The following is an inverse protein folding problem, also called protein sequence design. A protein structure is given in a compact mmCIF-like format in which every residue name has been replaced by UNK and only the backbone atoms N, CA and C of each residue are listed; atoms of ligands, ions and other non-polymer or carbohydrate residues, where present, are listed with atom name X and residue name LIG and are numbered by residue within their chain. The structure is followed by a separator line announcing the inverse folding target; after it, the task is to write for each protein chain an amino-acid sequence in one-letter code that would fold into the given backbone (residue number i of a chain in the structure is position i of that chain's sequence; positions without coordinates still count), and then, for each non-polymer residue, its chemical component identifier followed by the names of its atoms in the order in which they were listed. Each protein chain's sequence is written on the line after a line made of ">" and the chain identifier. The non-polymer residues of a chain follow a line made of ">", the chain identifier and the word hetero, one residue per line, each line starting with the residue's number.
data_IF_772330256122
#
_entry.id   IF_772330256122
#
_cell.length_a   1.000
_cell.length_b   1.000
_cell.length_c   1.000
_cell.angle_alpha   90.00
_cell.angle_beta   90.00
_cell.angle_gamma   90.00
#
_symmetry.space_group_name_H-M   'P 1'
#
loop_
_entity.id
_entity.type
_entity.pdbx_description
1 polymer ?
#
# COMPACT_ATOMS: atom_id res chain seq x y z
N UNK A 1 6.65 -16.59 10.03
CA UNK A 1 6.67 -15.51 8.60
C UNK A 1 6.73 -13.89 9.60
N UNK A 2 8.23 -13.59 9.55
CA UNK A 2 9.13 -12.64 9.96
C UNK A 2 8.46 -11.17 9.38
N UNK A 3 7.28 -10.62 10.47
CA UNK A 3 6.72 -9.27 10.16
C UNK A 3 8.28 -7.93 10.37
N UNK A 4 8.14 -7.23 9.27
CA UNK A 4 8.79 -6.43 8.78
C UNK A 4 8.40 -5.38 10.62
N UNK A 5 9.89 -4.95 11.41
CA UNK A 5 9.44 -4.02 12.14
C UNK A 5 9.83 -2.33 11.70
N UNK A 6 8.91 -1.81 11.90
CA UNK A 6 8.96 -0.09 11.98
C UNK A 6 10.63 0.35 12.60
N UNK A 7 11.42 0.21 11.63
CA UNK A 7 12.87 1.45 11.77
C UNK A 7 13.25 2.45 11.67
N UNK A 8 12.52 2.72 10.78
CA UNK A 8 12.96 4.46 10.52
C UNK A 8 11.70 5.41 9.51
N UNK A 9 11.02 6.24 10.25
CA UNK A 9 9.79 7.10 9.59
C UNK A 9 10.28 8.11 8.65
N UNK A 10 9.41 8.15 7.34
CA UNK A 10 9.43 9.13 6.48
C UNK A 10 8.53 9.88 7.00
N UNK A 11 8.83 11.54 7.18
CA UNK A 11 8.28 12.34 7.68
C UNK A 11 7.78 13.69 6.27
N UNK A 12 6.61 13.50 5.67
CA UNK A 12 5.86 14.40 4.70
C UNK A 12 6.13 16.13 5.22
N UNK A 13 5.99 16.39 6.28
CA UNK A 13 5.81 17.65 6.56
C UNK A 13 7.27 18.08 6.61
N UNK A 14 8.40 18.03 6.94
CA UNK A 14 9.49 18.54 6.65
C UNK A 14 10.23 18.48 5.17
N UNK A 15 9.53 17.40 4.40
CA UNK A 15 9.97 17.72 2.99
C UNK A 15 9.39 18.50 2.23
N UNK A 16 7.76 18.83 2.85
CA UNK A 16 6.94 20.06 2.47
C UNK A 16 7.91 21.33 2.59
N UNK A 17 7.66 21.37 3.77
CA UNK A 17 8.58 22.69 4.23
C UNK A 17 10.23 23.15 3.97
N UNK A 18 10.87 22.09 3.58
CA UNK A 18 12.10 22.55 2.38
C UNK A 18 11.88 22.91 1.08
N UNK A 19 10.63 22.78 0.45
CA UNK A 19 10.62 23.10 -0.92
C UNK A 19 10.28 24.60 -1.40
N UNK A 20 11.15 25.44 -1.23
CA UNK A 20 10.96 26.37 -1.72
C UNK A 20 10.09 26.89 -2.68
N UNK A 21 9.46 26.15 -3.83
CA UNK A 21 8.55 25.97 -4.87
C UNK A 21 7.14 25.92 -4.13
N UNK A 22 6.94 25.22 -3.06
CA UNK A 22 6.39 25.35 -2.03
C UNK A 22 6.20 26.27 -1.40
N UNK A 23 6.69 26.92 -0.71
CA UNK A 23 6.82 27.96 0.66
C UNK A 23 5.87 29.17 -0.02
N UNK A 24 6.93 29.16 -1.58
CA UNK A 24 6.23 30.67 -2.24
C UNK A 24 4.84 30.25 -2.60
N UNK A 25 3.92 29.49 -2.55
CA UNK A 25 2.95 29.25 -2.95
C UNK A 25 1.84 29.36 -1.14
N UNK A 26 2.76 29.57 -0.64
CA UNK A 26 2.18 29.80 0.96
C UNK A 26 1.49 27.59 1.29
N UNK A 27 2.35 27.18 0.91
CA UNK A 27 1.44 25.51 0.78
C UNK A 27 2.11 24.94 2.32
N UNK A 28 1.38 24.44 3.19
CA UNK A 28 1.98 24.09 3.97
C UNK A 28 1.20 23.22 4.61
N UNK A 29 0.92 22.20 6.52
CA UNK A 29 0.47 21.27 6.40
C UNK A 29 -1.13 21.59 6.54
N UNK A 30 -1.58 22.53 6.59
CA UNK A 30 -3.11 22.74 6.10
C UNK A 30 -3.65 22.52 4.93
N UNK A 31 -2.84 22.34 3.87
CA UNK A 31 -2.84 22.76 2.17
C UNK A 31 -3.02 20.81 1.73
N UNK A 32 -2.93 19.84 2.43
CA UNK A 32 -3.15 18.57 2.40
C UNK A 32 -3.41 17.67 3.31
N UNK A 33 -4.32 16.62 2.80
CA UNK A 33 -4.33 15.70 3.92
C UNK A 33 -3.71 14.39 3.45
N UNK A 34 -3.05 13.78 4.23
CA UNK A 34 -2.49 12.53 4.11
C UNK A 34 -3.11 11.21 4.60
N UNK A 35 -3.13 10.92 3.79
CA UNK A 35 -4.84 9.49 4.22
C UNK A 35 -4.04 8.16 3.76
N UNK A 36 -4.30 7.37 4.31
CA UNK A 36 -3.21 6.12 4.79
C UNK A 36 -1.76 6.57 5.20
N UNK A 37 -1.40 5.55 6.53
CA UNK A 37 -0.03 6.05 6.83
C UNK A 37 0.22 4.84 7.31
N UNK A 38 1.56 4.72 7.28
CA UNK A 38 2.59 3.64 7.81
C UNK A 38 3.10 2.70 6.45
N UNK A 39 2.72 1.95 5.85
CA UNK A 39 3.62 1.13 4.60
C UNK A 39 3.42 2.05 3.30
N UNK A 40 2.05 2.60 3.07
CA UNK A 40 2.25 3.89 1.95
C UNK A 40 1.13 4.90 2.44
N UNK A 41 1.15 5.69 1.63
CA UNK A 41 0.62 7.62 1.81
C UNK A 41 0.07 7.60 0.65
N UNK A 42 -1.31 8.44 0.82
CA UNK A 42 -1.74 8.89 -0.15
C UNK A 42 -1.80 10.44 0.16
N UNK A 43 -1.76 11.60 -0.85
CA UNK A 43 -2.14 12.60 -0.53
C UNK A 43 -2.95 13.21 -1.41
N UNK A 44 -3.94 13.85 -0.61
CA UNK A 44 -4.97 14.56 -1.07
C UNK A 44 -4.62 16.37 -1.10
N UNK A 45 -4.56 16.98 -2.45
CA UNK A 45 -4.43 18.36 -2.49
C UNK A 45 -5.74 19.20 -1.60
N UNK A 46 -5.44 19.96 -0.93
CA UNK A 46 -7.13 20.89 -0.82
C UNK A 46 -6.58 22.21 -0.79
N UNK A 47 -7.30 23.38 -0.99
CA UNK A 47 -7.62 24.38 -1.23
C UNK A 47 -6.76 25.19 -1.00
N UNK A 48 -5.48 25.13 -2.07
CA UNK A 48 -4.41 25.71 -2.19
C UNK A 48 -4.18 26.51 -3.50
N UNK A 49 -3.21 27.11 -4.14
CA UNK A 49 -2.76 27.55 -5.04
C UNK A 49 -1.70 26.54 -5.70
N UNK A 50 -0.77 25.57 -4.93
CA UNK A 50 -0.10 24.38 -5.50
C UNK A 50 -0.96 23.37 -6.32
N UNK A 51 -0.47 23.22 -7.01
CA UNK A 51 -0.66 21.93 -8.18
C UNK A 51 -0.43 20.45 -7.90
N UNK A 52 -1.20 19.55 -7.71
CA UNK A 52 -0.51 18.32 -7.85
C UNK A 52 1.04 18.06 -8.55
N UNK A 53 1.39 18.74 -9.57
CA UNK A 53 2.15 18.11 -10.02
C UNK A 53 3.78 19.49 -9.47
N UNK A 54 3.15 20.10 -8.67
CA UNK A 54 4.31 20.98 -7.88
C UNK A 54 4.18 20.10 -6.61
N UNK A 55 3.07 19.95 -6.23
CA UNK A 55 3.56 18.62 -5.15
C UNK A 55 4.39 17.66 -4.87
N UNK A 56 3.70 17.10 -6.63
CA UNK A 56 4.89 15.48 -6.69
C UNK A 56 6.23 15.85 -6.72
N UNK A 57 6.39 17.13 -7.59
CA UNK A 57 8.20 17.44 -7.79
C UNK A 57 8.88 18.03 -7.04
N UNK A 58 7.97 18.09 -5.30
CA UNK A 58 8.18 18.52 -4.05
C UNK A 58 8.93 16.96 -3.44
N UNK A 59 8.04 16.52 -3.34
CA UNK A 59 8.11 14.97 -2.58
C UNK A 59 9.37 14.31 -3.80
N UNK A 60 9.25 14.11 -4.60
CA UNK A 60 10.53 13.34 -5.30
C UNK A 60 11.90 13.51 -4.70
N UNK A 61 12.31 12.69 -4.49
CA UNK A 61 13.70 11.97 -3.90
C UNK A 61 14.44 12.91 -5.02
N UNK A 62 16.17 13.41 -4.86
CA UNK A 62 16.83 13.46 -5.33
C UNK A 62 17.94 12.45 -5.70
N UNK A 63 17.48 12.10 -7.59
CA UNK A 63 18.04 10.60 -8.03
C UNK A 63 20.04 10.76 -7.98
N UNK A 64 20.27 11.80 -6.79
CA UNK A 64 21.87 11.56 -6.94
C UNK A 64 22.30 11.00 -5.44
N UNK A 65 21.55 10.29 -4.87
CA UNK A 65 21.93 9.77 -3.67
C UNK A 65 22.10 8.37 -3.75
N UNK A 66 23.45 7.95 -3.65
CA UNK A 66 23.94 6.51 -3.27
C UNK A 66 23.42 5.22 -2.75
N UNK A 67 22.11 6.47 -1.67
CA UNK A 67 21.73 5.11 -1.30
C UNK A 67 20.08 4.98 -1.44
N UNK A 68 19.78 3.42 -1.15
CA UNK A 68 18.21 3.24 -2.00
C UNK A 68 16.88 4.51 -1.48
N UNK A 69 16.37 4.36 -2.43
CA UNK A 69 15.20 5.52 -2.07
C UNK A 69 14.42 4.42 -0.74
N UNK A 70 14.16 5.66 0.00
CA UNK A 70 13.16 5.33 1.09
C UNK A 70 11.53 4.84 0.78
N UNK A 71 11.20 5.34 -0.48
CA UNK A 71 10.17 5.58 -0.94
C UNK A 71 10.12 5.36 -2.19
N UNK A 72 8.96 5.25 -2.77
CA UNK A 72 8.71 5.51 -4.66
C UNK A 72 7.34 6.38 -4.37
N UNK A 73 7.49 6.99 -5.67
CA UNK A 73 6.42 8.35 -5.69
C UNK A 73 5.49 8.08 -6.68
N UNK A 74 4.31 7.71 -6.65
CA UNK A 74 3.88 7.46 -7.88
C UNK A 74 2.29 8.46 -8.25
N UNK A 75 2.07 9.10 -9.32
CA UNK A 75 0.62 9.74 -9.73
C UNK A 75 0.00 8.33 -9.77
N UNK A 76 -1.76 8.56 -9.32
CA UNK A 76 -2.47 7.38 -9.16
C UNK A 76 -2.42 6.76 -10.56
N UNK A 77 -2.47 7.42 -11.65
CA UNK A 77 -2.39 6.79 -12.80
C UNK A 77 -0.87 6.40 -13.90
N UNK A 78 0.14 6.43 -12.64
CA UNK A 78 1.28 5.70 -13.27
C UNK A 78 1.73 4.63 -12.27
N UNK A 79 0.90 4.22 -11.44
CA UNK A 79 1.60 3.15 -10.31
C UNK A 79 1.79 2.11 -11.54
N UNK A 80 2.76 0.84 -11.43
CA UNK A 80 3.16 -0.55 -11.50
C UNK A 80 1.71 -0.89 -12.13
N UNK A 81 0.99 -1.11 -12.75
CA UNK A 81 0.24 -1.82 -13.75
C UNK A 81 -0.05 -3.17 -12.64
N UNK A 82 0.90 -3.70 -12.25
CA UNK A 82 0.64 -5.41 -11.44
C UNK A 82 0.15 -4.93 -10.03
N UNK A 83 -0.33 -3.74 -9.97
CA UNK A 83 -0.73 -3.28 -8.30
C UNK A 83 -2.36 -3.50 -8.44
N UNK A 84 -2.73 -3.35 -9.71
CA UNK A 84 -4.19 -3.18 -10.33
C UNK A 84 -4.97 -2.16 -8.95
N UNK A 85 -3.93 -0.89 -8.98
CA UNK A 85 -3.78 -0.13 -7.97
C UNK A 85 -3.78 1.48 -8.41
N UNK A 86 -4.85 1.39 -9.76
CA UNK A 86 -4.83 3.00 -10.52
C UNK A 86 -6.01 2.90 -11.14
N UNK A 87 -6.12 4.34 -11.54
CA UNK A 87 -6.77 4.47 -12.33
C UNK A 87 -8.77 4.58 -11.34
N UNK A 88 -8.51 5.09 -10.29
CA UNK A 88 -10.10 4.72 -9.66
C UNK A 88 -10.30 6.17 -8.59
N UNK A 89 -11.11 6.92 -8.67
CA UNK A 89 -11.64 8.49 -7.86
C UNK A 89 -11.30 7.99 -6.13
N UNK A 90 -11.16 7.17 -5.81
CA UNK A 90 -11.01 6.95 -3.98
C UNK A 90 -9.64 6.75 -4.00
N UNK A 91 -8.85 7.23 -4.93
CA UNK A 91 -7.53 6.52 -4.75
C UNK A 91 -6.92 8.42 -5.12
N UNK A 92 -6.13 8.91 -4.05
CA UNK A 92 -5.76 10.45 -4.22
C UNK A 92 -4.42 10.20 -5.30
N UNK A 93 -4.38 12.00 -5.89
CA UNK A 93 -3.87 11.99 -7.20
C UNK A 93 -2.42 11.37 -6.64
N UNK A 94 -1.34 11.43 -5.71
CA UNK A 94 -0.18 11.05 -5.06
C UNK A 94 -0.25 10.24 -4.78
N UNK A 95 0.34 9.49 -4.69
CA UNK A 95 0.56 7.51 -4.19
C UNK A 95 2.16 8.09 -3.25
N UNK A 96 2.45 7.22 -2.42
CA UNK A 96 3.85 7.06 -1.84
C UNK A 96 4.10 5.24 -1.08
N UNK A 97 4.70 4.78 -1.98
CA UNK A 97 4.32 3.26 -0.97
C UNK A 97 6.58 3.27 -0.84
N UNK A 98 6.18 2.90 0.45
CA UNK A 98 7.56 2.82 1.11
C UNK A 98 8.25 1.45 0.77
N UNK A 99 9.68 1.42 0.93
CA UNK A 99 10.49 0.19 0.90
C UNK A 99 10.48 -0.25 2.27
N UNK A 100 10.64 -1.81 2.80
CA UNK A 100 10.87 -2.25 3.95
C UNK A 100 12.06 -1.23 4.71
N UNK A 101 12.48 -1.16 5.46
CA UNK A 101 11.72 -0.74 6.67
C UNK A 101 11.17 0.31 6.78
N UNK A 102 11.00 1.15 6.07
CA UNK A 102 10.30 2.28 6.41
C UNK A 102 8.81 2.24 6.46
N UNK A 103 8.11 3.42 7.18
CA UNK A 103 7.16 4.16 7.51
C UNK A 103 6.68 5.69 7.15
N UNK A 104 5.71 5.84 6.94
CA UNK A 104 5.22 7.27 6.52
C UNK A 104 4.37 8.02 7.43
N UNK A 105 5.01 9.07 7.70
CA UNK A 105 3.75 9.92 8.76
C UNK A 105 3.84 11.55 8.11
N UNK A 106 2.38 12.09 9.01
CA UNK A 106 2.70 13.51 8.19
C UNK A 106 3.62 14.30 8.75
N UNK A 107 3.77 14.32 10.28
CA UNK A 107 4.63 15.03 11.51
C UNK A 107 5.39 14.01 12.10
N UNK A 108 6.14 14.24 13.19
CA UNK A 108 6.23 13.47 14.53
C UNK A 108 5.48 13.02 14.92
N UNK A 109 5.26 11.73 14.72
CA UNK A 109 4.19 11.03 15.60
C UNK A 109 5.19 10.43 16.89
N UNK A 110 4.91 9.81 18.46
CA UNK A 110 5.34 9.89 19.15
C UNK A 110 6.20 7.77 19.07
N UNK A 111 7.47 8.05 19.38
CA UNK A 111 8.05 7.11 18.46
C UNK A 111 7.77 5.46 18.77
N UNK A 112 6.76 5.40 20.21
CA UNK A 112 6.22 4.15 20.48
C UNK A 112 5.59 3.28 19.32
N UNK A 113 5.04 4.47 18.03
CA UNK A 113 4.00 3.68 16.88
C UNK A 113 5.23 2.55 16.22
N UNK A 114 6.16 2.55 16.26
CA UNK A 114 7.12 1.70 15.21
C UNK A 114 8.06 0.41 15.78
N UNK A 115 7.15 0.27 17.19
CA UNK A 115 7.50 -1.31 18.35
C UNK A 115 6.89 -2.55 17.62
N UNK A 116 5.76 -2.03 16.36
CA UNK A 116 4.80 -3.36 16.35
C UNK A 116 5.33 -3.96 14.96
N UNK A 117 4.72 -5.37 14.09
CA UNK A 117 4.94 -5.67 12.75
C UNK A 117 4.22 -4.90 11.82
N UNK A 118 4.53 -4.71 10.76
CA UNK A 118 4.18 -4.18 9.45
C UNK A 118 3.75 -4.86 8.33
N UNK A 119 2.56 -4.35 7.91
CA UNK A 119 2.14 -4.77 6.81
C UNK A 119 1.73 -3.95 5.38
N UNK A 120 1.78 -4.04 4.12
CA UNK A 120 1.19 -3.25 3.18
C UNK A 120 2.59 -2.76 2.42
N UNK A 121 3.37 -2.96 2.80
CA UNK A 121 4.09 -2.91 1.50
C UNK A 121 3.60 -3.71 0.11
N UNK A 122 4.76 -3.64 -0.94
CA UNK A 122 4.52 -4.21 -1.90
C UNK A 122 4.35 -5.71 -2.09
N UNK A 123 3.14 -6.63 -2.60
CA UNK A 123 2.52 -7.87 -2.54
C UNK A 123 3.39 -8.71 -2.78
N UNK A 124 4.83 -8.61 -3.59
CA UNK A 124 5.61 -9.08 -4.00
C UNK A 124 6.95 -9.71 -3.07
N UNK A 125 6.65 -8.59 -1.44
CA UNK A 125 7.73 -9.05 -0.85
C UNK A 125 7.48 -10.12 -0.09
N UNK A 126 8.58 -11.18 0.19
CA UNK A 126 8.34 -12.64 0.76
C UNK A 126 7.82 -12.47 2.06
N UNK A 127 7.68 -11.02 2.88
CA UNK A 127 6.81 -10.69 3.79
C UNK A 127 5.70 -10.32 4.04
N UNK A 128 5.09 -10.09 2.78
CA UNK A 128 3.54 -9.92 2.33
C UNK A 128 2.88 -11.20 1.96
N UNK A 129 3.85 -12.22 1.50
CA UNK A 129 2.99 -13.96 1.24
C UNK A 129 2.36 -14.51 2.21
N UNK A 130 0.66 -14.24 2.05
CA UNK A 130 -0.01 -14.72 2.70
C UNK A 130 -0.24 -16.88 2.68
N UNK A 131 -0.77 -17.05 3.55
CA UNK A 131 -0.80 -18.44 3.75
C UNK A 131 -1.88 -19.09 3.23
N UNK A 132 -1.83 -20.05 2.10
CA UNK A 132 -2.73 -20.92 1.84
C UNK A 132 -2.85 -22.16 2.24
N UNK A 133 -3.78 -23.03 2.63
CA UNK A 133 -4.53 -24.29 2.93
C UNK A 133 -5.41 -24.86 2.97
N UNK A 134 -6.32 -26.01 1.65
CA UNK A 134 -7.87 -26.06 1.85
C UNK A 134 -7.53 -27.35 1.54
N UNK A 135 -8.85 -28.32 2.34
CA UNK A 135 -8.65 -29.51 2.80
C UNK A 135 -10.23 -30.05 2.46
N UNK A 136 -10.45 -30.80 1.91
CA UNK A 136 -11.60 -31.35 1.25
C UNK A 136 -11.82 -32.65 0.54
N UNK A 137 -13.00 -33.06 0.46
CA UNK A 137 -13.67 -34.15 -0.67
C UNK A 137 -13.20 -33.69 -2.08
N UNK A 138 -13.46 -32.37 -2.18
CA UNK A 138 -13.27 -31.70 -3.70
C UNK A 138 -11.72 -31.18 -4.20
N UNK A 139 -10.92 -31.79 -3.05
CA UNK A 139 -9.46 -31.27 -3.79
C UNK A 139 -8.86 -32.37 -3.29
N UNK A 140 -7.47 -32.71 -4.16
CA UNK A 140 -6.48 -33.55 -3.86
C UNK A 140 -5.49 -33.86 -2.71
N UNK A 141 -5.61 -34.52 -1.78
CA UNK A 141 -4.72 -34.36 -0.61
C UNK A 141 -3.13 -34.91 -0.64
N UNK A 142 -2.71 -33.79 0.27
CA UNK A 142 -1.15 -33.99 0.13
C UNK A 142 -0.37 -32.96 -1.14
N UNK A 143 -1.43 -32.35 -1.91
CA UNK A 143 -1.26 -31.63 -3.22
C UNK A 143 -0.20 -30.17 -2.85
N UNK A 144 0.81 -29.79 -3.31
CA UNK A 144 1.41 -28.54 -3.42
C UNK A 144 1.40 -27.56 -4.44
N UNK A 145 0.92 -26.52 -4.26
CA UNK A 145 0.65 -25.82 -5.48
C UNK A 145 1.85 -24.35 -5.56
N UNK A 146 1.97 -23.94 -6.47
CA UNK A 146 3.08 -22.63 -7.16
C UNK A 146 2.35 -21.80 -6.32
N UNK A 147 2.78 -20.52 -6.12
CA UNK A 147 2.19 -19.68 -5.09
C UNK A 147 1.52 -19.09 -6.40
N UNK A 148 -0.11 -18.68 -6.19
CA UNK A 148 -1.08 -17.90 -6.51
C UNK A 148 -1.67 -16.66 -6.25
N UNK A 149 -2.23 -15.69 -6.70
CA UNK A 149 -2.70 -14.62 -6.34
C UNK A 149 -4.41 -15.02 -5.83
N UNK A 150 -4.21 -14.05 -4.55
CA UNK A 150 -6.01 -14.57 -3.80
C UNK A 150 -6.64 -14.14 -4.53
N UNK A 151 -6.99 -13.24 -5.14
CA UNK A 151 -8.17 -13.23 -6.62
C UNK A 151 -9.01 -14.44 -7.24
N UNK A 152 -7.79 -15.39 -7.51
CA UNK A 152 -8.25 -16.97 -7.41
C UNK A 152 -9.12 -17.72 -7.00
N UNK A 153 -8.81 -17.22 -5.80
CA UNK A 153 -9.96 -18.03 -4.55
C UNK A 153 -11.50 -18.17 -4.85
N UNK A 154 -12.08 -17.15 -5.61
CA UNK A 154 -13.30 -16.95 -5.65
C UNK A 154 -13.51 -17.44 -6.85
N UNK A 155 -13.30 -17.91 -8.30
CA UNK A 155 -13.13 -19.41 -8.95
C UNK A 155 -13.27 -20.43 -8.04
N UNK A 156 -12.23 -20.87 -7.28
CA UNK A 156 -11.95 -22.18 -6.52
C UNK A 156 -13.81 -22.60 -5.58
N UNK A 157 -14.13 -21.57 -4.80
CA UNK A 157 -14.88 -21.37 -3.94
C UNK A 157 -16.39 -21.73 -4.90
N UNK A 158 -16.14 -20.88 -6.00
CA UNK A 158 -17.74 -20.86 -6.61
C UNK A 158 -17.60 -22.62 -6.75
N UNK A 159 -16.08 -22.92 -7.90
CA UNK A 159 -16.32 -24.25 -8.44
C UNK A 159 -16.91 -25.45 -7.23
N UNK A 160 -16.15 -25.30 -5.99
CA UNK A 160 -16.46 -26.21 -5.29
C UNK A 160 -18.21 -26.41 -5.01
N UNK A 161 -18.60 -24.95 -4.98
CA UNK A 161 -20.10 -24.82 -4.40
C UNK A 161 -20.92 -25.74 -5.41
N UNK A 162 -20.59 -25.19 -6.84
CA UNK A 162 -21.17 -25.81 -7.86
C UNK A 162 -21.59 -27.34 -7.97
N UNK A 163 -20.36 -27.91 -7.24
CA UNK A 163 -20.08 -29.37 -7.10
C UNK A 163 -21.41 -30.21 -5.91
N UNK A 164 -21.39 -29.30 -5.24
CA UNK A 164 -22.31 -29.79 -4.14
C UNK A 164 -23.89 -29.74 -5.03
N UNK A 165 -24.34 -30.79 -5.04
CA UNK A 165 -25.54 -30.79 -5.16
C UNK A 165 -26.40 -31.25 -4.19
N UNK A 166 -26.82 -30.28 -3.77
CA UNK A 166 -27.17 -29.62 -2.35
C UNK A 166 -28.21 -30.93 -2.39
N UNK A 167 -28.44 -31.76 -0.95
CA UNK A 167 -29.04 -32.93 -0.46
C UNK A 167 -30.01 -32.07 -0.07
N UNK A 168 -31.12 -32.05 -0.85
CA UNK A 168 -32.30 -31.74 0.56
C UNK A 168 -32.51 -32.77 1.14
N UNK A 169 -32.31 -32.43 2.35
CA UNK A 169 -32.34 -33.04 3.68
C UNK A 169 -34.30 -33.08 3.83
N UNK A 170 -34.64 -34.11 3.64
CA UNK A 170 -36.12 -34.18 3.76
C UNK A 170 -36.12 -33.54 5.06
N UNK A 171 -36.92 -32.25 5.34
CA UNK A 171 -37.42 -32.33 6.55
C UNK A 171 -38.61 -33.54 7.35
N UNK A 172 -38.16 -33.89 7.71
CA UNK A 172 -39.07 -35.19 8.45
C UNK A 172 -39.59 -34.28 9.73
#
# INVERSE_FOLDING_TARGET
>A
MSAHKCLQTVKISPIVHQSQALRNLNFNDASYSLLETWTMARISVNNTNATVDQVFAALKCPNSSRKPSKYQLYRRETQPRRFHYFNEERIEPVVLTLTPPYTVFKEERAENFCEGGEHGYDNLYPSQQAIFLAQGPSLNDGQKTAAFSNIELYALFASCCSSFKFCRLPWT
#
